data_IF_206138794802
#
_entry.id   IF_206138794802
#
_cell.length_a   1.000
_cell.length_b   1.000
_cell.length_c   1.000
_cell.angle_alpha   90.00
_cell.angle_beta   90.00
_cell.angle_gamma   90.00
#
_symmetry.space_group_name_H-M   'P 1'
#
loop_
_entity.id
_entity.type
_entity.pdbx_description
1 polymer ?
#
# COMPACT_ATOMS: atom_id res chain seq x y z
N UNK A 1 76.04 -16.42 8.90
CA UNK A 1 74.72 -15.92 8.84
C UNK A 1 73.65 -16.97 8.53
N UNK A 2 73.19 -17.50 9.39
CA UNK A 2 72.43 -19.18 9.12
C UNK A 2 71.11 -18.62 8.81
N UNK A 3 70.44 -18.97 7.37
CA UNK A 3 69.18 -18.50 6.71
C UNK A 3 68.10 -20.57 7.11
N UNK A 4 67.51 -19.52 8.03
CA UNK A 4 66.82 -20.37 8.60
C UNK A 4 65.29 -20.52 8.01
N UNK A 5 64.99 -21.48 6.86
CA UNK A 5 64.01 -22.08 6.27
C UNK A 5 62.86 -22.74 7.17
N UNK A 6 61.92 -21.29 7.13
CA UNK A 6 60.64 -21.45 7.91
C UNK A 6 59.58 -21.94 6.83
N UNK A 7 59.14 -23.62 7.47
CA UNK A 7 58.19 -24.23 6.18
C UNK A 7 56.53 -23.91 6.51
N UNK A 8 56.21 -23.49 5.62
CA UNK A 8 55.20 -23.14 5.45
C UNK A 8 54.29 -24.30 5.51
N UNK A 9 53.53 -24.21 6.89
CA UNK A 9 52.19 -25.38 6.80
C UNK A 9 51.04 -24.84 6.50
N UNK A 10 50.69 -25.49 4.88
CA UNK A 10 49.49 -25.06 4.37
C UNK A 10 48.60 -26.07 5.40
N UNK A 11 47.31 -25.11 6.20
CA UNK A 11 46.31 -25.42 7.17
C UNK A 11 45.26 -25.25 6.22
N UNK A 12 45.11 -26.34 4.91
CA UNK A 12 44.04 -26.19 4.21
C UNK A 12 42.87 -26.92 5.47
N UNK A 13 42.09 -25.95 6.09
CA UNK A 13 40.95 -25.93 6.55
C UNK A 13 40.13 -26.40 5.60
N UNK A 14 39.39 -27.70 5.70
CA UNK A 14 38.04 -28.07 5.11
C UNK A 14 37.28 -27.28 5.09
N UNK A 15 37.04 -25.72 4.21
CA UNK A 15 35.86 -25.59 3.90
C UNK A 15 34.34 -26.14 3.60
N UNK A 16 33.76 -26.59 4.75
CA UNK A 16 32.44 -27.89 4.53
C UNK A 16 31.77 -26.77 3.67
N UNK A 17 32.17 -26.91 1.98
CA UNK A 17 30.68 -26.02 1.51
C UNK A 17 29.57 -27.12 0.94
N UNK A 18 28.36 -26.29 1.01
CA UNK A 18 27.04 -26.81 0.77
C UNK A 18 27.02 -27.58 -0.34
N UNK A 19 26.37 -29.21 -0.24
CA UNK A 19 26.72 -29.89 -1.63
C UNK A 19 24.88 -29.55 -2.20
N UNK A 20 25.66 -30.13 -3.77
CA UNK A 20 24.74 -29.50 -4.91
C UNK A 20 23.17 -30.32 -4.33
N UNK A 21 23.17 -31.60 -3.55
CA UNK A 21 21.80 -31.92 -3.02
C UNK A 21 21.23 -30.80 -2.39
N UNK A 22 22.25 -30.63 -1.61
CA UNK A 22 21.14 -29.72 0.05
C UNK A 22 20.66 -28.17 -1.01
N UNK A 23 21.17 -27.64 -1.63
CA UNK A 23 20.78 -26.77 -2.77
C UNK A 23 19.55 -27.05 -3.26
N UNK A 24 19.87 -28.08 -3.85
CA UNK A 24 18.19 -29.19 -4.90
C UNK A 24 17.10 -29.03 -4.14
N UNK A 25 17.26 -29.77 -3.00
CA UNK A 25 16.36 -30.16 -1.49
C UNK A 25 16.08 -28.82 -1.47
N UNK A 26 16.65 -27.54 -0.74
CA UNK A 26 15.73 -26.57 -0.73
C UNK A 26 15.05 -25.54 -1.96
N UNK A 27 15.37 -25.69 -3.15
CA UNK A 27 14.86 -25.48 -4.22
C UNK A 27 13.40 -26.20 -4.21
N UNK A 28 13.73 -27.16 -4.11
CA UNK A 28 12.56 -28.06 -4.36
C UNK A 28 11.31 -27.67 -2.85
N UNK A 29 11.89 -27.87 -2.18
CA UNK A 29 10.62 -27.24 -0.73
C UNK A 29 10.13 -25.85 -1.28
N UNK A 30 10.81 -24.84 -1.12
CA UNK A 30 10.58 -23.32 -2.15
C UNK A 30 9.49 -23.26 -3.13
N UNK A 31 9.96 -23.95 -3.59
CA UNK A 31 9.03 -24.22 -4.81
C UNK A 31 7.66 -24.68 -4.78
N UNK A 32 7.70 -25.56 -4.05
CA UNK A 32 6.00 -26.45 -3.43
C UNK A 32 5.70 -25.14 -2.81
N UNK A 33 6.29 -24.61 -1.84
CA UNK A 33 5.29 -23.49 -0.86
C UNK A 33 5.02 -22.44 -1.67
N UNK A 34 6.04 -21.85 -2.10
CA UNK A 34 5.46 -21.04 -3.19
C UNK A 34 4.21 -21.04 -4.35
N UNK A 35 4.40 -22.29 -4.82
CA UNK A 35 2.56 -22.26 -5.88
C UNK A 35 1.55 -22.01 -4.49
N UNK A 36 1.76 -22.78 -3.60
CA UNK A 36 0.74 -22.69 -2.58
C UNK A 36 0.45 -21.26 -1.34
N UNK A 37 1.43 -20.29 -1.88
CA UNK A 37 0.77 -19.05 -0.87
C UNK A 37 0.89 -18.26 -2.58
N UNK A 38 0.61 -18.37 -3.52
CA UNK A 38 0.52 -17.00 -4.61
C UNK A 38 -1.07 -17.20 -4.73
N UNK A 39 -1.74 -17.51 -4.44
CA UNK A 39 -3.03 -16.95 -4.31
C UNK A 39 -4.15 -16.12 -3.50
N UNK A 40 -3.13 -16.08 -2.35
CA UNK A 40 -3.53 -15.76 -1.15
C UNK A 40 -3.70 -14.18 -1.19
N UNK A 41 -1.92 -13.76 -1.60
CA UNK A 41 -1.37 -12.50 -1.87
C UNK A 41 -2.07 -11.54 -2.54
N UNK A 42 -3.12 -11.49 -3.50
CA UNK A 42 -3.62 -10.80 -4.33
C UNK A 42 -4.97 -9.97 -3.43
N UNK A 43 -5.52 -10.83 -2.66
CA UNK A 43 -7.27 -10.05 -2.55
C UNK A 43 -6.39 -9.80 -1.22
N UNK A 44 -5.35 -9.63 -0.08
CA UNK A 44 -4.76 -8.75 0.64
C UNK A 44 -3.92 -7.78 0.33
N UNK A 45 -3.96 -7.66 -0.96
CA UNK A 45 -3.12 -6.22 -1.34
C UNK A 45 -4.22 -5.61 -1.50
N UNK A 46 -5.82 -6.35 -2.38
CA UNK A 46 -6.53 -5.45 -2.66
C UNK A 46 -7.57 -4.89 -1.43
N UNK A 47 -7.28 -5.25 -0.21
CA UNK A 47 -7.51 -5.03 0.58
C UNK A 47 -7.07 -3.66 1.41
N UNK A 48 -5.50 -3.60 1.46
CA UNK A 48 -4.91 -2.68 1.98
C UNK A 48 -4.38 -1.71 0.99
N UNK A 49 -4.71 -2.27 -0.60
CA UNK A 49 -5.09 -0.70 -0.70
C UNK A 49 -6.60 0.05 -0.77
N UNK A 50 -7.97 -0.67 -0.37
CA UNK A 50 -9.21 -0.33 -0.11
C UNK A 50 -8.94 0.34 1.67
N UNK A 51 -7.72 0.73 2.45
CA UNK A 51 -7.60 0.60 3.75
C UNK A 51 -6.96 2.03 3.52
N UNK A 52 -5.94 1.97 2.48
CA UNK A 52 -5.21 3.36 2.19
C UNK A 52 -6.27 4.36 1.65
N UNK A 53 -6.95 3.67 0.80
CA UNK A 53 -7.80 4.98 0.22
C UNK A 53 -8.98 5.57 1.43
N UNK A 54 -9.37 4.99 2.34
CA UNK A 54 -10.16 4.90 3.57
C UNK A 54 -9.51 6.29 4.44
N UNK A 55 -8.26 5.93 4.66
CA UNK A 55 -7.18 6.79 5.39
C UNK A 55 -7.13 7.64 4.46
N UNK A 56 -6.21 7.65 3.20
CA UNK A 56 -6.18 9.25 2.26
C UNK A 56 -7.90 9.95 2.70
N UNK A 57 -8.55 9.22 2.41
CA UNK A 57 -10.13 10.20 2.42
C UNK A 57 -10.62 10.79 3.85
N UNK A 58 -10.24 10.14 4.66
CA UNK A 58 -10.75 10.51 6.00
C UNK A 58 -9.59 12.04 6.86
N UNK A 59 -8.41 11.80 6.29
CA UNK A 59 -7.12 12.42 6.34
C UNK A 59 -7.72 14.17 5.53
N UNK A 60 -8.30 13.75 4.17
CA UNK A 60 -8.91 15.32 3.79
C UNK A 60 -10.06 15.52 4.26
N UNK A 61 -10.52 14.61 4.81
CA UNK A 61 -11.94 14.80 5.69
C UNK A 61 -11.88 15.86 6.73
N UNK A 62 -10.46 15.29 7.43
CA UNK A 62 -10.49 15.93 8.65
C UNK A 62 -9.95 17.58 8.54
N UNK A 63 -9.04 17.31 7.86
CA UNK A 63 -8.15 18.40 7.26
C UNK A 63 -9.37 20.14 6.95
N UNK A 64 -10.02 19.23 6.15
CA UNK A 64 -11.11 19.90 5.34
C UNK A 64 -11.75 20.53 6.42
N UNK A 65 -12.54 19.59 7.51
CA UNK A 65 -12.79 20.22 8.88
C UNK A 65 -11.99 21.60 9.81
N UNK A 66 -11.33 20.97 9.48
CA UNK A 66 -9.81 21.97 10.64
C UNK A 66 -9.80 23.33 9.71
N UNK A 67 -9.58 23.48 8.52
CA UNK A 67 -9.28 24.77 7.54
C UNK A 67 -11.06 25.35 7.16
N UNK A 68 -12.29 24.49 7.56
CA UNK A 68 -13.07 25.29 7.35
C UNK A 68 -13.56 25.94 8.59
N UNK A 69 -12.66 25.50 9.90
CA UNK A 69 -13.32 26.27 10.86
C UNK A 69 -12.44 27.33 11.43
N UNK A 70 -11.42 27.61 10.68
CA UNK A 70 -10.47 28.36 10.17
C UNK A 70 -11.10 29.94 9.16
N UNK A 71 -12.18 29.38 8.39
CA UNK A 71 -13.02 30.39 7.95
C UNK A 71 -12.30 30.79 6.74
N UNK A 72 -10.89 29.44 6.43
CA UNK A 72 -10.61 29.88 4.67
C UNK A 72 -10.90 30.17 3.99
N UNK A 73 -12.09 30.59 3.36
CA UNK A 73 -13.08 31.09 2.34
C UNK A 73 -13.11 29.86 1.05
N UNK A 74 -13.53 28.67 1.41
CA UNK A 74 -13.42 27.22 1.07
C UNK A 74 -15.13 27.31 0.50
N UNK A 75 -14.78 26.37 -0.53
CA UNK A 75 -16.77 26.67 -1.31
C UNK A 75 -17.60 25.58 -0.23
N UNK A 76 -18.57 24.89 -0.81
CA UNK A 76 -19.30 24.64 0.50
C UNK A 76 -19.15 23.04 -0.04
N UNK A 77 -18.07 22.96 -1.38
CA UNK A 77 -18.00 21.40 -1.31
C UNK A 77 -16.62 21.51 -2.04
N UNK A 78 -15.69 21.75 -1.64
CA UNK A 78 -14.26 21.88 -2.13
C UNK A 78 -13.84 20.31 -3.17
N UNK A 79 -12.77 20.68 -3.92
CA UNK A 79 -12.26 19.57 -4.88
C UNK A 79 -10.66 18.80 -3.72
N UNK A 80 -10.79 17.62 -3.91
CA UNK A 80 -9.46 16.84 -2.88
C UNK A 80 -8.10 18.13 -3.42
N UNK A 81 -7.69 18.71 -4.28
CA UNK A 81 -7.15 19.58 -4.78
C UNK A 81 -7.10 20.87 -3.92
N UNK A 82 -7.67 21.43 -3.87
CA UNK A 82 -8.13 22.65 -3.08
C UNK A 82 -8.04 22.77 -1.52
N UNK A 83 -8.56 21.63 -1.07
CA UNK A 83 -8.24 21.31 0.27
C UNK A 83 -6.59 20.71 0.39
N UNK A 84 -6.28 20.58 -0.35
CA UNK A 84 -5.01 20.63 -0.35
C UNK A 84 -3.77 21.75 -0.47
N UNK A 85 -3.94 22.20 -1.09
CA UNK A 85 -3.16 23.61 -1.34
C UNK A 85 -3.52 24.26 -0.05
N UNK A 86 -4.94 24.56 0.15
CA UNK A 86 -5.00 25.30 1.67
C UNK A 86 -4.67 24.69 3.22
N UNK A 87 -4.29 23.56 2.87
CA UNK A 87 -4.29 22.69 4.05
C UNK A 87 -2.76 22.18 4.06
N UNK A 88 -1.80 22.18 3.15
CA UNK A 88 -0.55 21.71 2.88
C UNK A 88 0.38 22.10 4.05
N UNK A 89 0.09 22.51 5.61
CA UNK A 89 0.88 22.76 7.13
C UNK A 89 -0.08 21.26 7.43
N UNK A 90 -0.93 20.92 6.80
CA UNK A 90 -1.76 19.60 8.32
C UNK A 90 -2.01 18.29 7.40
N UNK A 91 -1.91 18.52 5.66
CA UNK A 91 -1.47 17.44 4.58
C UNK A 91 -0.38 17.33 4.12
N UNK A 92 0.71 16.21 4.26
CA UNK A 92 1.88 15.54 3.64
C UNK A 92 1.65 15.81 2.13
N UNK A 93 1.60 16.45 0.91
CA UNK A 93 1.66 16.17 -0.22
C UNK A 93 1.78 14.80 -0.68
N UNK A 94 2.32 14.60 -0.27
CA UNK A 94 2.83 12.41 -0.83
C UNK A 94 2.02 11.48 -0.16
N UNK A 95 1.09 11.81 1.01
CA UNK A 95 0.06 11.37 1.41
C UNK A 95 -1.49 10.79 0.65
N UNK A 96 -1.44 11.49 -0.35
CA UNK A 96 -2.36 11.10 -1.44
C UNK A 96 -1.94 10.72 -2.51
N UNK A 97 -2.24 9.59 -2.93
CA UNK A 97 -1.75 9.11 -4.30
C UNK A 97 -2.59 7.90 -5.26
N UNK A 98 -4.22 7.84 -4.24
CA UNK A 98 -5.12 7.02 -4.60
C UNK A 98 -6.28 7.28 -4.99
N UNK A 99 -6.30 8.91 -4.22
CA UNK A 99 -7.45 9.66 -4.64
C UNK A 99 -7.12 10.32 -6.33
N UNK A 100 -8.25 10.42 -6.50
CA UNK A 100 -8.22 11.82 -7.44
C UNK A 100 -8.38 12.90 -7.28
N UNK A 101 -7.69 14.41 -7.59
CA UNK A 101 -7.51 15.72 -7.86
C UNK A 101 -8.70 15.97 -7.80
N UNK A 102 -9.86 15.55 -8.62
CA UNK A 102 -11.37 16.16 -8.70
C UNK A 102 -12.22 15.72 -8.25
N UNK A 103 -11.88 14.65 -7.00
CA UNK A 103 -12.65 14.29 -5.67
C UNK A 103 -13.33 15.65 -5.16
N UNK A 104 -14.59 15.89 -4.69
CA UNK A 104 -15.21 16.54 -3.71
C UNK A 104 -15.16 16.01 -2.11
N UNK A 105 -15.30 17.11 -1.55
CA UNK A 105 -15.59 16.26 -0.12
C UNK A 105 -16.50 15.31 -0.06
N UNK A 106 -17.88 15.64 -0.61
CA UNK A 106 -18.81 15.03 -0.81
C UNK A 106 -18.50 13.75 -1.00
N UNK A 107 -17.61 13.20 -2.19
CA UNK A 107 -16.96 12.20 -2.54
C UNK A 107 -16.27 11.07 -1.48
N UNK A 108 -15.11 12.33 -1.02
CA UNK A 108 -14.65 11.57 0.44
C UNK A 108 -15.13 11.09 1.86
N UNK A 109 -16.45 11.30 1.71
CA UNK A 109 -17.41 11.46 3.03
C UNK A 109 -18.12 10.21 2.31
N UNK A 110 -18.70 9.97 1.25
CA UNK A 110 -19.40 8.57 0.60
C UNK A 110 -17.89 7.58 0.76
N UNK A 111 -17.07 7.73 -0.03
CA UNK A 111 -16.19 6.30 0.82
C UNK A 111 -15.93 6.04 1.94
N UNK A 112 -16.09 6.85 3.05
CA UNK A 112 -15.74 6.50 4.58
C UNK A 112 -17.22 6.05 4.85
N UNK A 113 -18.56 6.35 4.19
CA UNK A 113 -19.68 5.23 4.56
C UNK A 113 -19.77 4.57 4.09
N UNK A 114 -18.58 3.48 4.44
CA UNK A 114 -18.86 1.89 3.86
C UNK A 114 -20.16 1.19 3.61
N UNK A 115 -20.92 1.88 4.55
CA UNK A 115 -22.29 0.80 5.08
C UNK A 115 -23.10 1.42 3.81
N UNK A 116 -23.26 2.13 3.09
CA UNK A 116 -24.39 3.04 2.40
C UNK A 116 -23.61 3.53 1.24
N UNK A 117 -22.09 3.29 0.68
CA UNK A 117 -21.34 3.66 -0.80
C UNK A 117 -20.56 2.17 -0.83
N UNK A 118 -20.49 1.93 -1.91
CA UNK A 118 -19.41 1.12 -2.42
C UNK A 118 -18.02 1.82 -3.57
N UNK A 119 -17.08 1.52 -4.17
CA UNK A 119 -16.20 2.68 -4.78
C UNK A 119 -15.18 1.21 -5.16
N UNK A 120 -15.15 1.48 -6.67
CA UNK A 120 -14.27 0.57 -7.55
C UNK A 120 -13.38 1.07 -7.36
N UNK A 121 -12.40 -0.08 -7.58
CA UNK A 121 -10.53 0.47 -8.14
C UNK A 121 -10.16 -0.06 -9.76
N UNK A 122 -9.21 0.67 -10.30
CA UNK A 122 -9.54 0.56 -11.55
C UNK A 122 -8.23 1.45 -11.71
N UNK A 123 -6.84 0.67 -12.37
CA UNK A 123 -5.75 1.09 -13.14
C UNK A 123 -5.33 1.87 -11.89
N UNK A 124 -5.17 1.60 -10.81
CA UNK A 124 -4.37 2.28 -9.95
C UNK A 124 -5.11 3.26 -8.71
N UNK A 125 -6.02 4.07 -9.22
CA UNK A 125 -7.15 4.91 -8.36
C UNK A 125 -8.47 4.37 -8.25
N UNK A 126 -8.95 5.05 -7.20
CA UNK A 126 -10.32 5.10 -6.60
C UNK A 126 -11.44 5.48 -7.88
N UNK A 127 -12.56 4.88 -8.54
CA UNK A 127 -13.54 5.40 -8.61
C UNK A 127 -14.74 5.80 -8.04
N UNK A 128 -15.69 6.86 -8.48
CA UNK A 128 -16.62 7.34 -8.34
C UNK A 128 -16.97 6.55 -6.84
N UNK A 129 -18.06 6.70 -6.01
CA UNK A 129 -18.60 6.07 -4.89
C UNK A 129 -19.97 6.01 -5.30
N UNK A 130 -20.13 4.56 -5.66
CA UNK A 130 -21.95 4.53 -5.78
C UNK A 130 -22.74 4.02 -4.67
N UNK A 131 -23.81 4.00 -4.41
CA UNK A 131 -24.72 3.98 -3.60
C UNK A 131 -24.74 2.17 -3.49
N UNK A 132 -24.92 1.81 -2.35
CA UNK A 132 -25.26 0.07 -2.35
C UNK A 132 -26.54 -0.02 -2.68
N UNK A 133 -27.39 -0.35 -3.82
CA UNK A 133 -28.37 -0.61 -4.15
C UNK A 133 -28.39 -2.46 -3.49
N UNK A 134 -29.34 -2.56 -3.16
CA UNK A 134 -29.73 -3.87 -2.45
C UNK A 134 -29.66 -5.01 -3.42
N UNK A 135 -29.38 -4.45 -5.02
CA UNK A 135 -29.72 -5.72 -5.89
C UNK A 135 -28.11 -6.10 -6.15
N UNK A 136 -26.96 -5.36 -5.68
CA UNK A 136 -26.00 -5.83 -6.08
C UNK A 136 -24.81 -6.69 -5.37
N UNK A 137 -25.55 -7.22 -4.17
CA UNK A 137 -25.27 -8.63 -3.31
C UNK A 137 -24.74 -9.68 -4.27
N UNK A 138 -25.25 -9.86 -5.71
CA UNK A 138 -24.87 -11.25 -5.66
C UNK A 138 -23.41 -11.09 -6.99
N UNK A 139 -21.95 -11.72 -6.77
CA UNK A 139 -21.22 -12.15 -7.72
C UNK A 139 -19.89 -10.68 -7.19
N UNK A 140 -18.78 -11.20 -7.58
CA UNK A 140 -18.08 -12.04 -7.15
C UNK A 140 -16.59 -12.27 -6.08
#
# INVERSE_FOLDING_TARGET
>A
MIISKKNFKNNKKKKGGFTLIELVAVLAIIGILSTALTPKIGGYITEAKKAKILNEAKTIVTAYESISFKNTGLPTDPTVAQVIDKASDLIPEKAISKLPDDFTITHCKNILDTERYTFTYKDGIVGEPQEINSSDTSGS
#
